data_IF_378729810912
#
_entry.id   IF_378729810912
#
_cell.length_a   1.000
_cell.length_b   1.000
_cell.length_c   1.000
_cell.angle_alpha   90.00
_cell.angle_beta   90.00
_cell.angle_gamma   90.00
#
_symmetry.space_group_name_H-M   'P 1'
#
loop_
_entity.id
_entity.type
_entity.pdbx_description
1 polymer ?
#
# COMPACT_ATOMS: atom_id res chain seq x y z
N UNK A 1 -13.29 12.82 20.38
CA UNK A 1 -12.44 13.73 19.67
C UNK A 1 -11.88 12.86 18.09
N UNK A 2 -11.40 11.96 18.41
CA UNK A 2 -10.84 11.31 17.27
C UNK A 2 -11.93 10.55 16.63
N UNK A 3 -12.96 10.17 16.67
CA UNK A 3 -14.06 9.91 16.22
C UNK A 3 -14.43 10.64 15.70
N UNK A 4 -14.61 12.44 15.97
CA UNK A 4 -15.38 12.94 15.01
C UNK A 4 -14.11 13.79 14.29
N UNK A 5 -12.96 13.40 14.10
CA UNK A 5 -11.62 13.55 13.02
C UNK A 5 -11.95 12.72 12.35
N UNK A 6 -12.17 11.38 12.37
CA UNK A 6 -12.42 9.87 11.39
C UNK A 6 -10.95 9.48 11.37
N UNK A 7 -10.36 9.85 12.86
CA UNK A 7 -9.03 8.89 12.62
C UNK A 7 -9.44 7.49 13.93
N UNK A 8 -9.50 7.02 12.93
CA UNK A 8 -10.65 5.36 13.32
C UNK A 8 -8.79 4.42 13.71
N UNK A 9 -7.89 4.53 12.88
CA UNK A 9 -6.88 3.83 13.40
C UNK A 9 -6.39 4.12 14.80
N UNK A 10 -6.22 5.16 15.07
CA UNK A 10 -5.27 6.30 16.02
C UNK A 10 -6.42 5.34 17.51
N UNK A 11 -8.03 5.74 17.26
CA UNK A 11 -8.62 5.15 18.02
C UNK A 11 -9.00 3.79 18.39
N UNK A 12 -8.44 2.83 17.38
CA UNK A 12 -8.75 1.48 18.05
C UNK A 12 -7.83 1.03 18.58
N UNK A 13 -6.63 1.84 18.12
CA UNK A 13 -4.96 1.06 18.33
C UNK A 13 -4.13 2.25 19.55
N UNK A 14 -5.27 3.05 20.02
CA UNK A 14 -4.24 4.41 20.51
C UNK A 14 -3.38 3.38 21.87
N UNK A 15 -3.82 2.91 23.11
CA UNK A 15 -3.03 2.18 23.64
C UNK A 15 -1.81 1.43 23.67
N UNK A 16 -1.97 0.58 22.12
CA UNK A 16 -0.75 -0.45 22.00
C UNK A 16 0.50 0.41 20.87
N UNK A 17 -0.22 1.68 20.39
CA UNK A 17 0.28 2.66 19.72
C UNK A 17 1.32 3.30 21.01
N UNK A 18 0.88 4.04 21.95
CA UNK A 18 1.21 4.61 22.87
C UNK A 18 2.45 3.46 24.03
N UNK A 19 2.11 2.52 23.96
CA UNK A 19 3.05 1.30 24.73
C UNK A 19 3.69 1.00 23.73
N UNK A 20 3.88 1.15 22.38
CA UNK A 20 5.16 0.68 21.26
C UNK A 20 5.81 2.38 21.71
N UNK A 21 5.33 3.29 21.72
CA UNK A 21 5.80 4.47 21.67
C UNK A 21 6.94 4.70 23.19
N UNK A 22 6.23 4.42 24.17
CA UNK A 22 7.07 4.43 25.85
C UNK A 22 8.00 3.16 25.54
N UNK A 23 7.71 2.07 24.92
CA UNK A 23 8.80 0.98 24.72
C UNK A 23 10.45 1.21 24.23
N UNK A 24 9.68 2.07 23.09
CA UNK A 24 11.40 2.32 22.08
C UNK A 24 11.32 3.75 22.60
N UNK A 25 11.18 4.65 23.71
CA UNK A 25 11.39 5.34 24.14
C UNK A 25 11.63 6.79 23.33
N UNK A 26 10.24 6.78 22.61
CA UNK A 26 10.11 7.79 21.57
C UNK A 26 9.54 9.31 22.10
N UNK A 27 10.22 10.37 22.01
CA UNK A 27 10.09 11.06 22.25
C UNK A 27 8.31 11.84 21.52
N UNK A 28 7.57 12.79 22.12
CA UNK A 28 6.62 13.28 21.74
C UNK A 28 6.54 13.69 20.18
N UNK A 29 7.60 14.20 19.84
CA UNK A 29 7.45 14.31 18.22
C UNK A 29 7.33 13.15 17.29
N UNK A 30 7.81 11.92 17.94
CA UNK A 30 7.99 10.70 17.41
C UNK A 30 6.70 10.08 17.62
N UNK A 31 6.55 9.75 18.75
CA UNK A 31 4.82 9.51 18.93
C UNK A 31 3.94 9.98 18.19
N UNK A 32 4.10 11.16 18.01
CA UNK A 32 2.37 11.70 17.02
C UNK A 32 3.22 11.02 15.72
N UNK A 33 4.38 11.42 15.18
CA UNK A 33 4.50 10.33 13.85
C UNK A 33 3.87 9.47 13.63
N UNK A 34 4.30 8.69 15.24
CA UNK A 34 3.81 7.18 14.89
C UNK A 34 2.15 6.87 14.93
N UNK A 35 1.53 7.42 15.18
CA UNK A 35 0.20 7.62 15.86
C UNK A 35 -0.38 8.21 14.06
N UNK A 36 0.07 9.85 13.91
CA UNK A 36 -0.05 10.02 12.20
C UNK A 36 -0.07 8.70 11.25
N UNK A 37 1.20 7.91 11.46
CA UNK A 37 1.81 7.05 10.19
C UNK A 37 0.92 5.74 10.14
N UNK A 38 0.19 5.39 11.65
CA UNK A 38 -0.16 4.45 11.00
C UNK A 38 -1.72 4.70 10.85
N UNK A 39 -2.41 6.08 11.32
CA UNK A 39 -3.77 6.23 10.59
C UNK A 39 -3.62 6.45 9.11
N UNK A 40 -2.68 7.21 8.75
CA UNK A 40 -2.33 7.14 6.99
C UNK A 40 -2.26 5.98 6.35
N UNK A 41 -1.49 5.05 7.22
CA UNK A 41 -1.29 3.83 6.42
C UNK A 41 -3.25 2.84 6.41
N UNK A 42 -3.49 2.84 7.42
CA UNK A 42 -5.17 2.79 7.51
C UNK A 42 -5.99 3.14 6.56
N UNK A 43 -5.77 4.68 6.03
CA UNK A 43 -6.76 5.23 5.15
C UNK A 43 -6.41 4.47 3.70
N UNK A 44 -5.14 4.42 3.17
CA UNK A 44 -4.49 4.09 2.36
C UNK A 44 -5.19 2.25 1.63
N UNK A 45 -4.96 1.62 2.90
CA UNK A 45 -5.04 0.23 2.65
C UNK A 45 -6.63 0.16 2.73
N UNK A 46 -7.40 0.93 3.36
CA UNK A 46 -8.69 1.13 2.69
C UNK A 46 -9.10 1.84 1.87
N UNK A 47 -8.45 2.70 1.43
CA UNK A 47 -8.57 3.31 0.18
C UNK A 47 -8.77 2.18 -1.37
N UNK A 48 -7.27 1.36 -0.78
CA UNK A 48 -6.61 0.58 -2.21
C UNK A 48 -8.43 -1.15 -2.15
N UNK A 49 -8.67 -1.53 -1.00
CA UNK A 49 -9.13 -2.20 -0.38
C UNK A 49 -10.93 -2.02 -0.62
N UNK A 50 -11.68 -0.73 -1.03
CA UNK A 50 -12.47 -0.46 -1.46
C UNK A 50 -12.18 0.04 -2.86
N UNK A 51 -11.22 0.49 -3.48
CA UNK A 51 -11.08 0.60 -4.83
C UNK A 51 -11.55 -1.01 -5.85
N UNK A 52 -10.31 -1.40 -4.90
CA UNK A 52 -10.49 -3.56 -5.67
C UNK A 52 -12.13 -3.79 -5.29
N UNK A 53 -12.72 -3.36 -4.85
CA UNK A 53 -13.91 -4.12 -4.34
C UNK A 53 -15.11 -3.92 -5.12
N UNK A 54 -14.63 -2.30 -5.89
CA UNK A 54 -15.65 -1.45 -6.14
C UNK A 54 -15.42 -1.93 -7.77
N UNK A 55 -14.59 -1.90 -8.28
CA UNK A 55 -13.35 -3.05 -9.96
C UNK A 55 -14.73 -4.09 -10.38
N UNK A 56 -14.85 -4.72 -8.82
CA UNK A 56 -15.90 -5.95 -9.29
C UNK A 56 -14.73 -6.93 -10.41
N UNK A 57 -13.50 -7.10 -10.28
CA UNK A 57 -12.81 -7.78 -11.20
C UNK A 57 -12.96 -9.50 -10.66
N UNK A 58 -13.17 -10.00 -12.10
CA UNK A 58 -13.28 -11.25 -11.74
C UNK A 58 -12.39 -12.02 -11.21
N UNK A 59 -11.43 -12.18 -11.61
CA UNK A 59 -10.34 -12.30 -10.08
C UNK A 59 -9.35 -11.84 -9.50
N UNK A 60 -8.71 -12.17 -8.25
CA UNK A 60 -7.98 -10.83 -8.38
C UNK A 60 -6.23 -11.63 -8.28
N UNK A 61 -5.65 -10.88 -9.02
CA UNK A 61 -4.21 -11.04 -9.65
C UNK A 61 -3.29 -10.51 -9.52
N UNK A 62 -1.87 -10.79 -8.29
CA UNK A 62 -1.13 -9.46 -8.31
C UNK A 62 -0.03 -10.34 -9.02
N UNK A 63 1.70 -9.25 -8.45
CA UNK A 63 2.49 -9.53 -9.54
C UNK A 63 3.25 -10.79 -9.00
N UNK A 64 2.90 -11.12 -7.50
CA UNK A 64 3.81 -11.57 -6.75
C UNK A 64 3.39 -13.11 -6.98
N UNK A 65 1.58 -13.12 -7.38
CA UNK A 65 1.14 -14.15 -7.79
C UNK A 65 1.68 -14.80 -9.32
N UNK A 66 2.02 -14.11 -9.87
CA UNK A 66 2.34 -14.22 -11.68
C UNK A 66 3.41 -15.32 -11.34
N UNK A 67 3.30 -16.48 -12.01
CA UNK A 67 4.19 -17.32 -12.97
C UNK A 67 4.88 -17.16 -14.00
N UNK A 68 5.85 -16.89 -14.18
CA UNK A 68 6.78 -16.70 -14.69
C UNK A 68 7.55 -18.10 -15.62
N UNK A 69 7.33 -18.86 -15.12
CA UNK A 69 7.41 -20.08 -15.90
C UNK A 69 6.69 -19.88 -17.15
N UNK A 70 5.38 -20.03 -16.62
CA UNK A 70 4.06 -20.11 -17.91
C UNK A 70 4.32 -19.33 -19.01
N UNK A 71 5.10 -18.43 -18.62
CA UNK A 71 5.91 -17.60 -19.66
C UNK A 71 7.36 -16.89 -19.89
N UNK A 72 7.87 -18.04 -20.55
CA UNK A 72 9.35 -18.04 -20.36
C UNK A 72 9.82 -16.36 -20.85
N UNK A 73 9.07 -16.04 -22.56
CA UNK A 73 9.32 -14.97 -23.25
C UNK A 73 9.33 -13.67 -21.89
N UNK A 74 8.98 -13.40 -21.38
CA UNK A 74 9.44 -12.32 -20.03
C UNK A 74 10.16 -12.22 -19.32
N UNK A 75 10.72 -11.06 -18.89
CA UNK A 75 11.84 -11.03 -18.29
C UNK A 75 11.30 -10.37 -17.07
N UNK A 76 11.05 -11.32 -15.59
CA UNK A 76 10.81 -10.52 -14.47
C UNK A 76 11.65 -10.16 -13.78
N UNK A 77 13.05 -9.25 -13.78
CA UNK A 77 13.59 -8.33 -13.99
C UNK A 77 12.55 -7.10 -14.32
N UNK A 78 12.48 -7.27 -15.88
CA UNK A 78 11.61 -6.04 -16.60
C UNK A 78 10.43 -5.63 -15.75
N UNK A 79 9.65 -6.68 -16.00
CA UNK A 79 8.37 -6.83 -14.91
C UNK A 79 8.28 -5.79 -13.56
N UNK A 80 9.13 -6.13 -13.20
CA UNK A 80 9.46 -5.77 -11.39
C UNK A 80 10.01 -3.54 -11.89
N UNK A 81 11.04 -4.00 -12.66
CA UNK A 81 11.28 -2.64 -12.84
C UNK A 81 9.49 -1.60 -12.77
N UNK A 82 9.33 -2.40 -14.13
CA UNK A 82 7.99 -1.08 -14.68
C UNK A 82 6.71 -1.60 -13.04
N UNK A 83 6.87 -2.30 -12.42
CA UNK A 83 6.43 -2.11 -11.40
C UNK A 83 6.48 -1.01 -9.94
N UNK A 84 7.45 -0.68 -10.23
CA UNK A 84 8.01 0.56 -9.37
C UNK A 84 7.54 1.65 -10.07
N UNK A 85 6.38 1.83 -11.63
CA UNK A 85 5.52 2.69 -11.55
C UNK A 85 7.33 4.20 -11.79
N UNK A 86 8.43 4.31 -12.15
CA UNK A 86 9.40 5.32 -12.70
C UNK A 86 8.56 6.26 -13.62
N UNK A 87 8.18 5.20 -14.55
CA UNK A 87 8.30 5.73 -15.88
C UNK A 87 6.62 6.57 -15.64
N UNK A 88 6.08 6.46 -14.77
CA UNK A 88 4.84 7.68 -14.20
C UNK A 88 5.53 9.00 -13.86
N UNK A 89 6.35 8.78 -12.90
CA UNK A 89 7.45 9.93 -12.43
C UNK A 89 7.70 10.78 -13.74
N UNK A 90 8.54 10.27 -14.42
CA UNK A 90 8.84 10.83 -15.31
C UNK A 90 8.37 11.19 -17.03
N UNK A 91 7.17 10.48 -16.86
CA UNK A 91 6.09 10.72 -17.94
C UNK A 91 6.30 10.13 -19.04
N UNK A 92 6.95 8.96 -19.33
CA UNK A 92 7.71 8.55 -20.09
C UNK A 92 5.96 7.33 -20.57
N UNK A 93 6.23 6.89 -21.68
CA UNK A 93 4.58 6.68 -22.45
C UNK A 93 5.16 4.79 -22.26
N UNK A 94 4.32 3.84 -21.55
CA UNK A 94 4.35 2.37 -21.67
C UNK A 94 3.17 1.90 -22.23
N UNK A 95 3.22 0.86 -23.59
CA UNK A 95 2.31 -0.14 -24.15
C UNK A 95 2.63 -1.27 -23.59
N UNK A 96 1.19 -1.83 -23.22
CA UNK A 96 1.54 -3.38 -22.60
C UNK A 96 0.36 -3.65 -23.68
N UNK A 97 0.33 -4.57 -24.40
CA UNK A 97 -0.49 -5.68 -25.23
C UNK A 97 -0.13 -7.06 -24.45
N UNK A 98 -1.28 -7.84 -24.59
CA UNK A 98 -1.47 -9.19 -24.58
C UNK A 98 -1.17 -10.13 -25.57
N UNK A 99 -1.33 -11.13 -25.66
CA UNK A 99 -0.97 -12.33 -26.96
C UNK A 99 -2.34 -11.90 -28.01
N UNK A 100 -1.39 -11.68 -29.05
CA UNK A 100 -2.34 -12.13 -30.21
C UNK A 100 -3.27 -13.55 -30.57
#
# INVERSE_FOLDING_TARGET
>A
MLTRLKLTAMRDRLDGLLDEAARGDLSLRETLALLCGAEVAHREERRIQMGTAIAKFPHQRTLEAFDFAAQPSLDPKQVRDLAACRWVANGDALLIQGPR
#
